data_IF_602584742654
#
_entry.id   IF_602584742654
#
_cell.length_a   1.000
_cell.length_b   1.000
_cell.length_c   1.000
_cell.angle_alpha   90.00
_cell.angle_beta   90.00
_cell.angle_gamma   90.00
#
_symmetry.space_group_name_H-M   'P 1'
#
loop_
_entity.id
_entity.type
_entity.pdbx_description
1 polymer ?
#
# COMPACT_ATOMS: atom_id res chain seq x y z
N UNK A 1 -15.53 -52.30 18.54
CA UNK A 1 -16.16 -51.49 18.03
C UNK A 1 -15.80 -49.86 18.37
N UNK A 2 -14.40 -49.68 18.91
CA UNK A 2 -14.39 -47.85 19.53
C UNK A 2 -13.54 -47.10 18.74
N UNK A 3 -12.78 -48.08 17.59
CA UNK A 3 -11.95 -47.14 16.62
C UNK A 3 -12.36 -46.72 15.62
N UNK A 4 -13.46 -47.02 14.88
CA UNK A 4 -13.93 -46.91 13.16
C UNK A 4 -14.54 -45.18 13.25
N UNK A 5 -14.90 -44.30 13.98
CA UNK A 5 -15.69 -43.05 13.76
C UNK A 5 -14.01 -42.36 13.71
N UNK A 6 -13.22 -43.02 14.21
CA UNK A 6 -11.67 -42.60 14.69
C UNK A 6 -10.60 -42.60 12.68
N UNK A 7 -11.15 -43.48 12.19
CA UNK A 7 -10.71 -43.85 10.88
C UNK A 7 -11.00 -43.33 9.76
N UNK A 8 -12.41 -43.04 10.01
CA UNK A 8 -12.65 -41.93 9.04
C UNK A 8 -12.20 -40.75 8.93
N UNK A 9 -12.61 -40.10 10.29
CA UNK A 9 -11.74 -39.03 10.27
C UNK A 9 -10.14 -39.04 10.46
N UNK A 10 -9.68 -39.64 10.43
CA UNK A 10 -7.98 -39.67 10.67
C UNK A 10 -7.87 -39.78 8.97
N UNK A 11 -8.68 -40.58 8.41
CA UNK A 11 -8.55 -40.58 6.43
C UNK A 11 -8.86 -39.38 5.76
N UNK A 12 -9.93 -39.25 6.55
CA UNK A 12 -10.30 -37.48 5.61
C UNK A 12 -9.48 -36.22 6.61
N UNK A 13 -8.82 -36.57 7.85
CA UNK A 13 -7.92 -35.52 8.18
C UNK A 13 -6.56 -35.56 7.81
N UNK A 14 -6.40 -37.23 7.69
CA UNK A 14 -4.90 -37.37 6.94
C UNK A 14 -4.30 -37.06 5.82
N UNK A 15 -5.63 -37.49 5.00
CA UNK A 15 -5.30 -36.70 3.66
C UNK A 15 -5.34 -35.37 3.35
N UNK A 16 -6.14 -34.48 4.14
CA UNK A 16 -5.99 -32.88 4.32
C UNK A 16 -4.53 -32.73 5.01
N UNK A 17 -4.45 -33.32 5.96
CA UNK A 17 -3.22 -33.02 6.47
C UNK A 17 -1.68 -33.41 5.95
N UNK A 18 -1.55 -34.19 4.64
CA UNK A 18 -0.62 -34.67 3.72
C UNK A 18 -1.16 -33.91 2.83
N UNK A 19 -1.63 -33.72 1.88
CA UNK A 19 -2.04 -32.59 1.08
C UNK A 19 -1.41 -31.18 1.47
N UNK A 20 -2.14 -30.71 3.06
CA UNK A 20 -1.42 -29.22 3.28
C UNK A 20 -0.18 -29.50 3.44
N UNK A 21 0.52 -30.57 3.44
CA UNK A 21 1.72 -30.54 3.64
C UNK A 21 2.60 -30.65 2.81
N UNK A 22 2.20 -31.46 1.86
CA UNK A 22 2.91 -31.36 0.29
C UNK A 22 2.93 -30.04 -0.43
N UNK A 23 1.40 -29.48 0.02
CA UNK A 23 1.44 -27.80 -0.62
C UNK A 23 2.10 -26.65 0.09
N UNK A 24 2.30 -27.05 1.33
CA UNK A 24 3.39 -26.25 2.30
C UNK A 24 4.65 -26.82 1.61
N UNK A 25 5.04 -27.87 1.22
CA UNK A 25 6.33 -28.46 0.98
C UNK A 25 6.80 -27.71 -0.50
N UNK A 26 5.83 -27.87 -1.14
CA UNK A 26 6.17 -27.48 -3.08
C UNK A 26 6.17 -26.07 -2.84
N UNK A 27 5.01 -25.40 -2.49
CA UNK A 27 5.43 -24.12 -2.47
C UNK A 27 6.36 -22.93 -1.30
N UNK A 28 7.43 -23.50 -1.07
CA UNK A 28 8.10 -22.22 -0.37
C UNK A 28 9.68 -22.59 -1.60
N UNK A 29 10.05 -22.08 -2.14
CA UNK A 29 10.55 -21.05 -1.39
C UNK A 29 10.48 -19.59 -2.32
N UNK A 30 10.67 -18.34 -1.20
CA UNK A 30 10.46 -17.32 -1.73
C UNK A 30 8.84 -16.36 -2.28
N UNK A 31 9.19 -15.38 -1.36
CA UNK A 31 7.81 -13.54 -1.65
C UNK A 31 6.78 -13.72 -1.50
N UNK A 32 6.35 -14.39 -0.59
CA UNK A 32 4.93 -13.82 0.39
C UNK A 32 4.55 -13.67 1.36
N UNK A 33 4.18 -12.52 1.91
CA UNK A 33 3.77 -11.41 3.27
C UNK A 33 2.63 -12.94 3.86
N UNK A 34 2.93 -12.83 5.25
CA UNK A 34 2.87 -13.71 6.36
C UNK A 34 1.31 -13.54 6.20
N UNK A 35 0.14 -12.79 5.98
CA UNK A 35 -1.15 -12.91 5.63
C UNK A 35 -1.75 -13.54 4.55
N UNK A 36 -0.99 -13.19 3.67
CA UNK A 36 -1.44 -13.82 2.16
C UNK A 36 -1.40 -15.17 2.23
N UNK A 37 -0.33 -14.95 2.78
CA UNK A 37 -0.15 -17.16 2.57
C UNK A 37 -1.29 -18.29 3.05
N UNK A 38 -2.00 -16.80 4.39
CA UNK A 38 -2.79 -17.83 4.90
C UNK A 38 -4.20 -18.14 4.52
N UNK A 39 -4.12 -17.06 3.75
CA UNK A 39 -5.76 -17.10 2.86
C UNK A 39 -5.38 -17.89 1.55
N UNK A 40 -4.34 -17.97 1.01
CA UNK A 40 -4.62 -18.71 0.11
C UNK A 40 -4.02 -20.22 0.56
N UNK A 41 -3.43 -20.45 1.56
CA UNK A 41 -3.58 -22.18 2.46
C UNK A 41 -4.91 -22.58 2.15
N UNK A 42 -5.77 -21.59 3.10
CA UNK A 42 -7.25 -21.61 3.37
C UNK A 42 -8.36 -22.11 2.19
N UNK A 43 -8.15 -21.40 1.06
CA UNK A 43 -8.67 -21.42 -0.13
C UNK A 43 -8.68 -22.97 -0.38
N UNK A 44 -7.34 -23.14 -0.97
CA UNK A 44 -6.91 -24.23 -1.44
C UNK A 44 -6.76 -25.40 -0.56
N UNK A 45 -7.25 -25.03 0.72
CA UNK A 45 -7.35 -26.57 1.07
C UNK A 45 -8.54 -26.55 1.44
N UNK A 46 -9.72 -25.77 1.79
CA UNK A 46 -11.20 -25.98 1.08
C UNK A 46 -11.71 -26.80 0.04
N UNK A 47 -10.47 -25.98 -1.19
CA UNK A 47 -11.09 -26.50 -2.66
C UNK A 47 -10.57 -27.98 -2.59
N UNK A 48 -9.93 -28.59 -1.88
CA UNK A 48 -8.85 -30.00 -1.98
C UNK A 48 -9.86 -30.72 -1.06
N UNK A 49 -10.05 -30.35 0.34
CA UNK A 49 -10.91 -31.02 0.49
C UNK A 49 -12.23 -31.36 0.41
N UNK A 50 -12.92 -30.07 -0.54
CA UNK A 50 -14.72 -30.54 -0.91
C UNK A 50 -13.99 -31.62 -2.14
N UNK A 51 -13.31 -31.39 -3.30
CA UNK A 51 -12.87 -32.40 -4.53
C UNK A 51 -12.91 -33.52 -3.23
N UNK A 52 -11.97 -33.90 -2.72
CA UNK A 52 -11.42 -34.83 -2.20
C UNK A 52 -12.74 -35.52 -1.31
N UNK A 53 -13.57 -34.84 -0.68
CA UNK A 53 -14.79 -35.41 -0.16
C UNK A 53 -16.29 -35.70 -1.00
N UNK A 54 -15.85 -34.82 -2.32
CA UNK A 54 -17.40 -35.21 -3.58
C UNK A 54 -16.80 -36.78 -3.74
N UNK A 55 -15.12 -36.60 -4.27
CA UNK A 55 -14.48 -37.93 -5.25
C UNK A 55 -14.57 -39.18 -3.86
N UNK A 56 -14.53 -38.90 -2.82
CA UNK A 56 -14.91 -39.81 -1.67
C UNK A 56 -16.72 -40.41 -1.51
N UNK A 57 -17.31 -39.42 -2.04
CA UNK A 57 -18.44 -39.72 -1.80
C UNK A 57 -19.10 -40.49 -3.61
N UNK A 58 -18.41 -40.04 -4.59
CA UNK A 58 -18.68 -40.81 -5.64
C UNK A 58 -18.25 -42.44 -5.51
N UNK A 59 -17.17 -42.32 -5.10
CA UNK A 59 -16.37 -43.69 -5.18
C UNK A 59 -17.49 -44.62 -4.06
N UNK A 60 -17.66 -43.91 -2.94
CA UNK A 60 -18.61 -44.89 -1.94
C UNK A 60 -20.28 -45.06 -2.55
N UNK A 61 -20.78 -44.14 -3.28
CA UNK A 61 -21.85 -44.08 -4.05
C UNK A 61 -21.67 -45.08 -4.96
N UNK A 62 -21.01 -45.67 -5.87
CA UNK A 62 -20.81 -46.38 -6.60
C UNK A 62 -20.32 -48.05 -5.83
N UNK A 63 -19.51 -47.98 -4.70
CA UNK A 63 -19.05 -48.74 -4.33
C UNK A 63 -20.57 -49.83 -4.00
N UNK A 64 -21.50 -49.00 -2.80
CA UNK A 64 -22.90 -48.85 -2.44
C UNK A 64 -23.85 -49.22 -3.76
N UNK A 65 -23.57 -48.86 -5.23
CA UNK A 65 -24.63 -49.23 -6.02
C UNK A 65 -23.86 -50.76 -6.29
N UNK A 66 -22.55 -50.87 -6.39
CA UNK A 66 -22.00 -52.34 -6.86
C UNK A 66 -22.34 -53.21 -5.64
N UNK A 67 -22.38 -53.00 -4.48
CA UNK A 67 -22.60 -53.67 -3.44
C UNK A 67 -23.96 -54.67 -3.30
N UNK A 68 -25.03 -53.14 -3.27
CA UNK A 68 -26.28 -53.53 -3.62
C UNK A 68 -26.79 -54.61 -4.86
N UNK A 69 -26.19 -53.98 -5.68
CA UNK A 69 -26.69 -54.78 -6.97
C UNK A 69 -25.91 -56.27 -6.91
N UNK A 70 -25.23 -56.55 -6.37
CA UNK A 70 -24.35 -58.05 -6.17
C UNK A 70 -25.36 -58.61 -5.14
N UNK A 71 -25.37 -58.10 -3.98
CA UNK A 71 -26.49 -58.61 -3.20
C UNK A 71 -28.07 -59.27 -3.31
N UNK A 72 -28.36 -57.99 -4.52
CA UNK A 72 -29.61 -58.54 -5.14
C UNK A 72 -29.48 -59.64 -6.40
N UNK A 73 -28.59 -59.48 -7.18
CA UNK A 73 -28.40 -60.72 -8.06
C UNK A 73 -28.04 -61.88 -7.31
N UNK A 74 -27.52 -61.64 -5.67
CA UNK A 74 -27.21 -63.15 -5.02
C UNK A 74 -28.36 -63.47 -4.53
N UNK A 75 -28.78 -62.71 -3.91
CA UNK A 75 -30.69 -62.83 -3.63
C UNK A 75 -31.54 -63.52 -4.89
N UNK A 76 -31.68 -63.33 -5.83
CA UNK A 76 -32.40 -64.01 -6.82
C UNK A 76 -31.74 -65.25 -7.33
N UNK A 77 -30.44 -65.71 -7.08
CA UNK A 77 -29.49 -66.54 -7.53
C UNK A 77 -29.94 -67.26 -6.02
N UNK A 78 -29.82 -67.23 -4.88
CA UNK A 78 -30.50 -68.38 -3.45
C UNK A 78 -32.33 -68.63 -3.79
N UNK A 79 -33.39 -67.44 -4.45
CA UNK A 79 -34.17 -67.76 -4.87
C UNK A 79 -34.65 -68.75 -6.35
N UNK A 80 -33.01 -68.76 -6.86
CA UNK A 80 -33.76 -69.80 -8.16
C UNK A 80 -32.97 -71.26 -7.58
N UNK A 81 -32.90 -71.46 -6.20
CA UNK A 81 -32.26 -72.47 -6.12
C UNK A 81 -30.41 -73.36 -5.78
N UNK A 82 -29.69 -71.99 -5.93
CA UNK A 82 -28.21 -72.03 -6.34
C UNK A 82 -27.85 -71.64 -4.97
N UNK A 83 -27.38 -72.33 -3.94
CA UNK A 83 -27.25 -72.19 -2.38
C UNK A 83 -25.70 -72.17 -2.52
N UNK A 84 -25.04 -72.85 -3.60
CA UNK A 84 -23.45 -73.04 -3.37
C UNK A 84 -23.09 -71.51 -3.76
N UNK A 85 -23.79 -70.61 -3.94
CA UNK A 85 -23.23 -69.17 -4.27
C UNK A 85 -22.29 -68.65 -3.50
N UNK A 86 -21.78 -68.05 -3.20
CA UNK A 86 -20.79 -67.16 -1.92
C UNK A 86 -20.65 -65.84 -2.52
N UNK A 87 -21.30 -64.36 -1.57
CA UNK A 87 -20.44 -62.99 -1.76
C UNK A 87 -19.60 -62.73 -1.35
N UNK A 88 -18.37 -62.59 -2.37
CA UNK A 88 -17.22 -62.16 -2.25
C UNK A 88 -17.07 -61.07 -1.30
N UNK A 89 -16.14 -61.07 -0.37
CA UNK A 89 -16.02 -59.93 1.00
C UNK A 89 -15.35 -59.02 0.32
N UNK A 90 -15.63 -57.71 -0.03
CA UNK A 90 -14.30 -56.90 -0.34
C UNK A 90 -14.45 -55.53 0.49
N UNK A 91 -15.51 -55.25 1.23
CA UNK A 91 -15.89 -54.10 2.38
C UNK A 91 -15.05 -54.19 3.86
N UNK A 92 -14.99 -53.22 4.12
CA UNK A 92 -14.39 -53.26 5.72
C UNK A 92 -15.46 -52.38 6.58
N UNK A 93 -16.54 -52.60 6.24
CA UNK A 93 -17.13 -51.48 6.62
C UNK A 93 -18.70 -52.34 6.91
N UNK A 94 -19.97 -51.84 7.37
CA UNK A 94 -20.64 -52.21 8.09
C UNK A 94 -21.36 -53.45 6.67
N UNK A 95 -21.20 -52.91 5.56
CA UNK A 95 -22.16 -54.49 4.88
C UNK A 95 -21.03 -55.55 4.51
N UNK A 96 -20.06 -55.27 4.93
CA UNK A 96 -18.70 -56.46 5.23
C UNK A 96 -19.70 -57.30 6.21
N UNK A 97 -19.72 -56.80 7.86
CA UNK A 97 -20.83 -57.85 8.13
C UNK A 97 -22.16 -58.17 8.15
N UNK A 98 -22.91 -57.56 7.21
CA UNK A 98 -23.96 -58.20 6.81
C UNK A 98 -23.76 -59.52 5.60
N UNK A 99 -22.76 -59.21 4.73
CA UNK A 99 -22.28 -60.23 4.18
C UNK A 99 -21.89 -60.95 4.60
N UNK A 100 -20.90 -61.13 5.51
CA UNK A 100 -20.52 -62.03 6.29
C UNK A 100 -21.71 -63.63 7.03
N UNK A 101 -22.47 -62.52 7.63
CA UNK A 101 -23.45 -63.08 8.23
C UNK A 101 -24.59 -63.94 7.02
N UNK A 102 -24.73 -62.99 6.13
CA UNK A 102 -25.54 -63.45 4.68
C UNK A 102 -24.90 -64.82 4.00
N UNK A 103 -23.98 -64.88 4.07
CA UNK A 103 -22.86 -65.91 3.71
C UNK A 103 -23.09 -67.25 4.46
N UNK A 104 -22.88 -66.84 5.99
CA UNK A 104 -23.13 -68.02 7.42
C UNK A 104 -24.75 -68.64 7.02
N UNK A 105 -25.67 -67.58 6.30
CA UNK A 105 -26.87 -68.07 6.30
C UNK A 105 -27.03 -68.90 5.26
N UNK A 106 -26.28 -68.59 4.07
CA UNK A 106 -27.00 -69.63 2.92
C UNK A 106 -26.28 -70.51 3.09
N UNK A 107 -24.95 -70.48 3.73
CA UNK A 107 -23.91 -71.74 4.09
C UNK A 107 -24.79 -72.92 4.92
N UNK A 108 -25.58 -72.42 5.83
CA UNK A 108 -26.53 -73.40 6.87
C UNK A 108 -27.79 -73.68 6.09
N UNK A 109 -28.31 -72.63 5.39
CA UNK A 109 -29.36 -73.49 4.18
C UNK A 109 -29.09 -74.44 3.56
N UNK A 110 -27.56 -74.11 2.67
CA UNK A 110 -27.65 -75.57 1.61
C UNK A 110 -27.13 -76.38 2.66
N UNK A 111 -26.32 -76.55 3.75
CA UNK A 111 -26.18 -77.52 4.47
C UNK A 111 -27.40 -78.26 5.14
N UNK A 112 -28.37 -77.52 5.37
CA UNK A 112 -29.64 -78.26 5.23
C UNK A 112 -30.88 -78.62 4.16
N UNK A 113 -30.23 -78.06 3.30
CA UNK A 113 -30.92 -78.82 2.00
C UNK A 113 -30.51 -79.80 1.59
N UNK A 114 -29.46 -80.16 1.48
CA UNK A 114 -28.72 -81.72 1.37
C UNK A 114 -29.25 -82.30 2.34
N UNK A 115 -28.80 -81.85 3.73
CA UNK A 115 -29.96 -83.06 4.73
C UNK A 115 -31.34 -83.08 4.37
N UNK A 116 -31.95 -82.13 4.20
CA UNK A 116 -33.73 -82.51 3.93
C UNK A 116 -33.47 -83.50 2.40
N UNK A 117 -32.81 -83.67 1.77
CA UNK A 117 -33.02 -83.70 0.29
C UNK A 117 -32.72 -85.59 0.48
N UNK A 118 -31.95 -85.36 1.76
CA UNK A 118 -31.07 -87.50 2.05
C UNK A 118 -32.06 -87.49 2.64
N UNK A 119 -33.55 -87.34 3.28
CA UNK A 119 -34.38 -87.88 4.09
C UNK A 119 -35.70 -87.55 3.10
N UNK A 120 -35.47 -86.98 2.12
CA UNK A 120 -37.07 -87.25 0.69
C UNK A 120 -37.28 -88.54 0.44
N UNK A 121 -36.06 -89.32 1.17
CA UNK A 121 -36.00 -90.88 0.64
C UNK A 121 -37.25 -91.86 1.69
N UNK A 122 -37.37 -91.15 2.84
CA UNK A 122 -38.03 -92.07 3.60
C UNK A 122 -39.47 -92.03 4.65
N UNK A 123 -39.87 -90.33 4.41
CA UNK A 123 -41.21 -90.40 4.78
C UNK A 123 -41.79 -89.48 4.07
N UNK A 124 -43.41 -89.09 4.16
CA UNK A 124 -44.59 -88.50 3.58
C UNK A 124 -45.06 -87.81 4.83
N UNK A 125 -45.19 -88.02 6.06
CA UNK A 125 -45.58 -87.28 6.79
C UNK A 125 -44.76 -85.67 7.53
N UNK A 126 -43.16 -86.22 7.21
CA UNK A 126 -42.49 -84.99 7.32
C UNK A 126 -42.28 -84.22 6.17
N UNK A 127 -42.53 -84.28 4.68
CA UNK A 127 -42.83 -83.41 3.95
C UNK A 127 -43.88 -82.25 4.36
N UNK A 128 -45.07 -82.88 4.50
CA UNK A 128 -45.70 -81.74 5.17
C UNK A 128 -45.74 -81.06 6.27
N UNK A 129 -45.17 -81.50 7.45
CA UNK A 129 -44.48 -80.37 8.28
C UNK A 129 -44.04 -79.53 7.79
N UNK A 130 -42.66 -80.04 7.07
CA UNK A 130 -41.76 -79.22 7.06
C UNK A 130 -42.13 -77.94 5.71
N UNK A 131 -43.18 -78.31 4.85
CA UNK A 131 -43.51 -77.41 4.02
C UNK A 131 -44.38 -76.59 4.81
N UNK A 132 -45.19 -76.48 5.77
CA UNK A 132 -46.10 -75.42 6.48
C UNK A 132 -45.29 -74.72 7.19
N UNK A 133 -44.16 -75.32 7.71
CA UNK A 133 -43.69 -74.40 8.32
C UNK A 133 -42.44 -73.06 7.73
N UNK A 134 -42.25 -73.83 6.69
CA UNK A 134 -41.35 -72.88 5.34
C UNK A 134 -42.65 -71.78 4.89
N UNK A 135 -43.59 -72.16 4.78
CA UNK A 135 -44.64 -71.31 4.40
C UNK A 135 -44.66 -70.31 4.99
N UNK A 136 -44.92 -70.32 6.69
CA UNK A 136 -44.96 -69.73 8.01
C UNK A 136 -43.64 -68.84 8.12
N UNK A 137 -42.36 -69.48 7.52
CA UNK A 137 -41.22 -68.46 7.71
C UNK A 137 -41.05 -67.74 6.68
N UNK A 138 -41.47 -68.16 5.19
CA UNK A 138 -41.80 -67.05 4.36
C UNK A 138 -42.58 -65.84 4.38
N UNK A 139 -43.64 -65.95 4.92
CA UNK A 139 -45.16 -65.22 5.39
C UNK A 139 -44.18 -64.39 6.28
N UNK A 140 -43.43 -64.50 7.22
CA UNK A 140 -42.29 -63.71 8.03
C UNK A 140 -41.38 -62.85 7.33
N UNK A 141 -40.80 -63.24 6.59
CA UNK A 141 -40.00 -62.68 5.64
C UNK A 141 -40.06 -62.26 4.76
N UNK A 142 -41.64 -61.89 3.93
CA UNK A 142 -42.41 -61.15 3.00
C UNK A 142 -42.87 -60.05 4.03
N UNK A 143 -43.26 -60.02 5.09
CA UNK A 143 -43.55 -59.09 6.60
C UNK A 143 -42.44 -58.05 6.39
N UNK A 144 -40.96 -58.33 6.65
CA UNK A 144 -39.95 -58.38 7.03
C UNK A 144 -38.86 -57.19 5.88
N UNK A 145 -39.71 -57.91 4.70
CA UNK A 145 -39.28 -57.30 3.42
C UNK A 145 -40.09 -55.85 2.83
N UNK A 146 -40.86 -56.07 3.36
CA UNK A 146 -42.36 -54.98 3.44
C UNK A 146 -42.01 -53.99 4.46
N UNK A 147 -40.78 -53.92 5.11
CA UNK A 147 -40.26 -52.73 6.00
C UNK A 147 -39.96 -53.24 7.68
N UNK A 148 -41.01 -53.82 7.75
CA UNK A 148 -40.91 -54.53 9.29
C UNK A 148 -39.88 -55.36 9.87
N UNK A 149 -38.47 -54.82 9.73
CA UNK A 149 -37.33 -55.30 10.45
C UNK A 149 -37.15 -56.10 11.79
N UNK A 150 -38.48 -55.56 12.77
CA UNK A 150 -38.39 -56.15 14.16
C UNK A 150 -39.11 -57.04 14.13
N UNK A 151 -39.86 -58.09 12.97
CA UNK A 151 -40.08 -59.50 13.35
C UNK A 151 -39.17 -60.35 13.76
N UNK A 152 -39.39 -61.18 15.15
CA UNK A 152 -38.81 -61.67 15.53
C UNK A 152 -39.17 -63.79 15.01
N UNK A 153 -38.58 -64.07 14.01
CA UNK A 153 -38.80 -65.48 13.87
C UNK A 153 -38.63 -67.04 15.02
N UNK A 154 -39.62 -67.58 15.58
CA UNK A 154 -39.43 -68.46 16.38
C UNK A 154 -38.60 -69.85 16.69
N UNK A 155 -37.19 -69.37 17.11
CA UNK A 155 -36.57 -70.93 16.92
C UNK A 155 -36.81 -72.06 18.07
N UNK A 156 -37.06 -72.90 17.02
CA UNK A 156 -37.81 -74.26 17.48
C UNK A 156 -36.43 -75.09 17.43
N UNK A 157 -36.20 -76.32 18.62
CA UNK A 157 -35.54 -77.36 18.38
C UNK A 157 -34.83 -77.89 16.71
N UNK A 158 -36.31 -78.07 15.98
CA UNK A 158 -36.04 -78.61 14.92
C UNK A 158 -35.24 -78.31 13.49
N UNK A 159 -35.11 -78.83 12.63
CA UNK A 159 -34.15 -78.20 11.92
C UNK A 159 -34.21 -76.75 11.15
N UNK A 160 -35.54 -76.62 11.12
CA UNK A 160 -35.88 -75.04 10.42
C UNK A 160 -35.54 -73.99 11.37
N UNK A 161 -35.36 -74.44 12.46
CA UNK A 161 -34.93 -74.06 13.71
C UNK A 161 -33.24 -73.07 13.40
N UNK A 162 -32.76 -73.38 13.02
CA UNK A 162 -31.02 -72.88 12.51
C UNK A 162 -31.27 -71.96 11.84
N UNK A 163 -32.25 -71.79 10.62
CA UNK A 163 -32.87 -70.78 9.43
C UNK A 163 -33.28 -69.57 10.22
N UNK A 164 -34.58 -69.86 10.57
CA UNK A 164 -35.19 -68.54 12.11
C UNK A 164 -33.70 -68.04 12.45
N UNK A 165 -33.18 -68.81 13.14
CA UNK A 165 -31.84 -67.82 13.64
C UNK A 165 -30.86 -66.92 12.48
N UNK A 166 -30.18 -67.62 12.20
CA UNK A 166 -29.56 -67.12 10.68
C UNK A 166 -30.61 -66.06 9.71
N UNK A 167 -31.84 -65.73 9.76
CA UNK A 167 -32.60 -64.78 9.62
C UNK A 167 -32.71 -63.41 10.59
N UNK A 168 -32.92 -64.09 12.02
CA UNK A 168 -32.86 -63.16 12.69
C UNK A 168 -31.69 -62.13 13.24
N UNK A 169 -30.24 -63.14 12.86
CA UNK A 169 -29.10 -62.56 12.85
C UNK A 169 -28.90 -61.40 11.85
N UNK A 170 -29.39 -61.62 10.60
CA UNK A 170 -29.30 -60.74 8.91
C UNK A 170 -30.60 -59.40 9.57
N UNK A 171 -32.10 -60.00 9.93
CA UNK A 171 -32.49 -58.68 10.12
C UNK A 171 -31.78 -57.89 11.24
N UNK A 172 -31.69 -58.44 12.81
CA UNK A 172 -31.00 -57.41 13.60
C UNK A 172 -29.70 -56.72 13.36
N UNK A 173 -28.72 -56.82 12.14
CA UNK A 173 -27.38 -56.55 11.72
C UNK A 173 -27.98 -55.16 10.54
N UNK A 174 -29.21 -55.51 10.00
CA UNK A 174 -30.05 -54.44 9.04
C UNK A 174 -30.20 -53.69 9.31
N UNK A 175 -31.17 -54.07 10.94
CA UNK A 175 -31.73 -53.01 11.81
C UNK A 175 -30.50 -51.79 12.45
N UNK A 176 -29.40 -52.69 13.01
CA UNK A 176 -28.29 -51.73 13.61
C UNK A 176 -27.71 -50.69 12.04
N UNK A 177 -27.51 -51.39 11.20
CA UNK A 177 -27.52 -50.52 9.89
C UNK A 177 -28.25 -49.37 9.54
N UNK A 178 -29.72 -49.85 9.62
CA UNK A 178 -31.21 -48.33 9.30
C UNK A 178 -30.66 -47.91 10.25
N UNK A 179 -30.36 -47.84 11.87
CA UNK A 179 -30.43 -47.16 12.91
C UNK A 179 -28.86 -46.26 12.74
N UNK A 180 -28.26 -46.32 12.15
CA UNK A 180 -26.64 -45.75 11.94
C UNK A 180 -27.15 -44.83 10.95
N UNK A 181 -27.90 -45.36 9.79
CA UNK A 181 -27.97 -44.06 8.80
C UNK A 181 -28.97 -43.38 9.47
N UNK A 182 -29.91 -43.66 10.03
CA UNK A 182 -30.80 -43.06 10.72
C UNK A 182 -30.29 -41.40 11.41
N UNK A 183 -29.29 -41.99 11.61
CA UNK A 183 -28.25 -41.12 13.31
C UNK A 183 -27.43 -40.27 12.30
N UNK A 184 -26.16 -40.67 11.91
CA UNK A 184 -25.76 -40.18 10.95
C UNK A 184 -26.04 -39.36 9.93
N UNK A 185 -27.52 -39.33 9.69
CA UNK A 185 -28.35 -38.45 8.25
C UNK A 185 -29.11 -37.38 9.15
N UNK A 186 -29.17 -37.40 10.63
CA UNK A 186 -29.66 -36.35 11.53
C UNK A 186 -28.81 -35.79 11.97
N UNK A 187 -27.30 -35.98 12.06
CA UNK A 187 -26.02 -35.42 12.43
C UNK A 187 -25.75 -34.51 11.44
N UNK A 188 -25.53 -35.20 10.12
CA UNK A 188 -25.82 -34.17 8.80
C UNK A 188 -26.49 -32.90 8.98
N UNK A 189 -27.97 -32.87 8.94
CA UNK A 189 -28.59 -32.68 8.59
C UNK A 189 -28.89 -31.09 9.79
N UNK A 190 -28.60 -31.42 11.05
CA UNK A 190 -28.17 -30.76 11.88
C UNK A 190 -26.92 -29.53 11.20
N UNK A 191 -25.70 -30.24 11.37
CA UNK A 191 -24.75 -29.67 11.09
C UNK A 191 -24.80 -28.69 9.90
N UNK A 192 -25.30 -29.28 8.71
CA UNK A 192 -26.02 -28.06 7.64
C UNK A 192 -26.69 -26.79 8.29
N UNK A 193 -27.66 -27.08 8.99
CA UNK A 193 -28.64 -26.10 9.11
C UNK A 193 -28.54 -25.68 9.68
N UNK A 194 -27.28 -25.21 10.45
CA UNK A 194 -27.22 -24.55 11.83
C UNK A 194 -25.63 -23.44 11.51
N UNK A 195 -25.07 -24.59 11.23
CA UNK A 195 -23.35 -23.99 11.20
C UNK A 195 -23.25 -23.32 9.93
N UNK A 196 -23.69 -24.11 8.88
CA UNK A 196 -22.97 -23.64 7.34
C UNK A 196 -23.99 -22.50 6.64
N UNK A 197 -25.35 -22.40 7.24
CA UNK A 197 -25.69 -21.66 6.66
C UNK A 197 -25.28 -20.19 6.99
N UNK A 198 -25.51 -19.68 8.34
CA UNK A 198 -24.88 -18.65 9.15
C UNK A 198 -23.26 -18.41 8.34
N UNK A 199 -22.72 -19.37 8.34
CA UNK A 199 -21.13 -18.62 8.05
C UNK A 199 -21.02 -18.82 6.54
N UNK A 200 -21.85 -19.28 5.65
CA UNK A 200 -21.64 -18.94 4.41
C UNK A 200 -22.30 -17.31 4.19
N UNK A 201 -23.34 -17.40 4.91
CA UNK A 201 -24.06 -16.16 4.34
C UNK A 201 -23.91 -15.19 5.06
N UNK A 202 -22.60 -15.23 6.36
CA UNK A 202 -21.47 -14.08 6.97
C UNK A 202 -20.52 -13.89 5.72
N UNK A 203 -19.93 -15.08 5.57
CA UNK A 203 -18.71 -15.16 4.63
C UNK A 203 -19.02 -14.40 3.34
N UNK A 204 -20.29 -14.31 2.77
CA UNK A 204 -20.84 -13.48 1.43
C UNK A 204 -21.11 -12.39 1.62
N UNK A 205 -21.48 -11.84 2.63
CA UNK A 205 -21.64 -10.50 2.99
C UNK A 205 -20.58 -9.75 3.47
N UNK A 206 -19.29 -10.32 4.27
CA UNK A 206 -18.35 -9.71 4.30
C UNK A 206 -17.75 -9.67 3.13
N UNK A 207 -17.46 -10.42 2.09
CA UNK A 207 -16.89 -10.18 0.91
C UNK A 207 -17.48 -9.39 0.12
N UNK A 208 -18.38 -9.18 0.03
CA UNK A 208 -19.79 -7.85 -0.06
C UNK A 208 -19.25 -6.57 0.01
N UNK A 209 -19.05 -6.56 1.68
CA UNK A 209 -18.64 -5.21 2.09
C UNK A 209 -17.35 -4.76 1.69
N UNK A 210 -16.41 -6.08 2.11
CA UNK A 210 -14.77 -5.66 1.77
C UNK A 210 -15.11 -4.87 0.06
N UNK A 211 -16.04 -5.64 -0.64
CA UNK A 211 -15.77 -4.65 -2.08
C UNK A 211 -15.91 -3.53 -2.19
N UNK A 212 -16.98 -3.23 -1.29
CA UNK A 212 -18.09 -1.54 -1.42
C UNK A 212 -17.41 -0.37 -0.38
N UNK A 213 -15.97 -1.39 0.34
CA UNK A 213 -15.17 -0.77 1.13
C UNK A 213 -13.69 -0.49 0.19
N UNK A 214 -12.96 -1.80 -0.58
CA UNK A 214 -12.49 -0.83 -2.02
C UNK A 214 -12.96 -0.15 -2.97
N UNK A 215 -13.63 0.11 -3.42
CA UNK A 215 -15.10 1.06 -4.14
C UNK A 215 -14.41 2.04 -3.95
N UNK A 216 -14.85 2.42 -2.15
CA UNK A 216 -14.63 3.47 -1.20
C UNK A 216 -13.23 4.13 -1.48
N UNK A 217 -12.48 3.43 -1.11
CA UNK A 217 -10.94 3.56 -1.31
C UNK A 217 -10.51 3.53 -2.88
N UNK A 218 -10.91 3.20 -3.78
CA UNK A 218 -10.08 3.56 -5.02
C UNK A 218 -10.94 5.24 -5.22
N UNK A 219 -12.01 5.64 -4.79
CA UNK A 219 -12.27 6.75 -5.02
C UNK A 219 -11.23 7.71 -4.47
N UNK A 220 -10.89 7.41 -3.03
CA UNK A 220 -10.00 8.20 -2.16
C UNK A 220 -8.27 8.44 -3.11
N UNK A 221 -8.34 7.18 -3.83
CA UNK A 221 -6.84 7.82 -4.36
C UNK A 221 -6.89 8.19 -5.52
N UNK A 222 -8.54 8.18 -6.21
CA UNK A 222 -8.47 8.89 -7.35
C UNK A 222 -8.22 10.62 -6.85
N UNK A 223 -8.88 10.85 -5.87
CA UNK A 223 -8.69 12.30 -5.26
C UNK A 223 -7.50 12.51 -4.97
N UNK A 224 -6.44 11.59 -4.06
CA UNK A 224 -5.32 11.85 -4.22
C UNK A 224 -4.31 11.83 -5.41
N UNK A 225 -4.18 11.13 -6.24
CA UNK A 225 -3.82 11.26 -7.71
C UNK A 225 -4.12 13.02 -8.43
N UNK A 226 -5.01 13.37 -8.22
CA UNK A 226 -5.73 14.68 -7.93
C UNK A 226 -4.69 15.99 -7.63
N UNK A 227 -4.19 15.79 -6.22
CA UNK A 227 -3.61 16.34 -5.56
C UNK A 227 -2.20 16.41 -5.48
N UNK A 228 -2.04 15.10 -6.27
CA UNK A 228 -0.53 15.63 -6.52
C UNK A 228 -0.37 15.76 -8.31
N UNK A 229 -1.01 15.52 -8.90
CA UNK A 229 -1.22 16.86 -10.05
C UNK A 229 -1.14 18.22 -9.75
N UNK A 230 -2.14 18.68 -9.15
CA UNK A 230 -1.93 20.23 -8.46
C UNK A 230 -0.88 20.22 -7.73
N UNK A 231 -0.32 19.30 -7.71
CA UNK A 231 1.39 19.63 -6.35
C UNK A 231 2.54 20.17 -7.67
N UNK A 232 2.35 19.12 -8.78
CA UNK A 232 3.17 18.81 -9.65
C UNK A 232 2.92 20.55 -10.55
N UNK A 233 1.54 20.54 -10.73
CA UNK A 233 1.55 22.46 -11.94
C UNK A 233 1.86 22.97 -10.84
N UNK A 234 1.89 23.14 -9.42
CA UNK A 234 2.46 24.09 -8.58
C UNK A 234 3.69 24.45 -8.51
N UNK A 235 4.58 23.49 -8.67
CA UNK A 235 6.02 23.05 -8.99
C UNK A 235 6.39 23.75 -9.95
N UNK A 236 5.56 23.07 -11.13
CA UNK A 236 6.00 24.16 -12.68
C UNK A 236 6.05 25.52 -12.62
N UNK A 237 4.38 26.05 -11.80
CA UNK A 237 4.42 27.59 -11.43
C UNK A 237 5.81 28.15 -10.33
N UNK A 238 6.47 27.19 -9.47
CA UNK A 238 7.12 27.69 -9.14
C UNK A 238 8.54 27.99 -9.49
N UNK A 239 8.89 27.21 -10.55
CA UNK A 239 10.17 26.95 -11.42
C UNK A 239 9.97 28.13 -12.23
N UNK A 240 8.84 28.66 -13.09
CA UNK A 240 8.66 29.66 -13.26
C UNK A 240 9.06 30.63 -12.90
N UNK A 241 8.46 30.96 -11.74
CA UNK A 241 8.81 32.12 -10.70
C UNK A 241 10.15 32.03 -10.51
N UNK A 242 11.13 30.95 -10.06
CA UNK A 242 12.49 30.52 -9.82
C UNK A 242 13.38 31.30 -11.13
N UNK A 243 12.83 31.22 -12.52
CA UNK A 243 13.37 31.73 -13.38
C UNK A 243 13.47 33.05 -13.80
N UNK A 244 12.35 33.70 -13.16
CA UNK A 244 11.93 34.79 -13.37
C UNK A 244 12.96 35.29 -12.02
N UNK A 245 12.85 34.96 -10.86
CA UNK A 245 14.17 36.00 -9.81
C UNK A 245 15.25 35.59 -9.77
N UNK A 246 15.95 34.14 -10.54
CA UNK A 246 17.40 34.21 -10.77
C UNK A 246 18.03 35.24 -12.00
N UNK A 247 16.99 35.33 -13.33
CA UNK A 247 17.34 36.46 -14.00
C UNK A 247 17.28 38.28 -13.23
N UNK A 248 16.54 38.46 -12.07
CA UNK A 248 16.48 39.18 -11.37
C UNK A 248 17.24 39.65 -10.60
N UNK A 249 17.73 38.42 -9.64
CA UNK A 249 18.97 38.65 -9.12
C UNK A 249 20.38 38.43 -9.95
N UNK A 250 20.49 38.12 -10.98
CA UNK A 250 21.69 38.57 -12.07
C UNK A 250 21.64 39.61 -12.18
N UNK A 251 20.74 40.28 -12.74
CA UNK A 251 20.93 41.49 -13.28
C UNK A 251 20.93 42.73 -12.23
N UNK A 252 20.22 42.29 -11.19
CA UNK A 252 20.56 43.09 -9.84
C UNK A 252 22.06 43.39 -9.50
N UNK A 253 22.63 42.02 -8.95
CA UNK A 253 24.13 41.59 -8.98
C UNK A 253 25.28 42.39 -10.24
N UNK A 254 24.49 42.37 -11.54
CA UNK A 254 25.25 43.46 -12.71
C UNK A 254 25.28 44.67 -12.12
N UNK A 255 24.23 45.35 -12.21
CA UNK A 255 23.87 46.55 -11.94
C UNK A 255 24.54 47.08 -10.48
N UNK A 256 24.68 46.56 -9.41
CA UNK A 256 25.00 46.71 -8.27
C UNK A 256 26.78 46.76 -8.44
N UNK A 257 27.31 45.46 -9.56
CA UNK A 257 28.54 45.83 -10.15
C UNK A 257 29.19 46.98 -10.42
N UNK A 258 28.04 47.56 -11.44
CA UNK A 258 28.97 48.66 -12.35
C UNK A 258 28.42 49.84 -11.26
N UNK A 259 27.45 50.19 -10.17
CA UNK A 259 27.49 51.20 -9.53
C UNK A 259 28.62 51.29 -8.27
N UNK A 260 28.88 50.46 -8.04
CA UNK A 260 30.19 49.81 -7.28
C UNK A 260 31.49 50.40 -7.90
N UNK A 261 31.46 50.16 -9.73
CA UNK A 261 32.73 51.20 -10.28
C UNK A 261 32.21 52.27 -10.46
N UNK A 262 31.23 52.82 -10.51
CA UNK A 262 30.82 54.44 -10.92
C UNK A 262 31.14 55.25 -9.40
N UNK A 263 30.64 54.32 -8.48
CA UNK A 263 31.40 54.67 -7.04
C UNK A 263 32.85 54.85 -6.82
N UNK A 264 33.43 54.29 -7.25
CA UNK A 264 35.04 54.42 -7.24
C UNK A 264 35.96 54.97 -7.98
N UNK A 265 35.42 55.19 -9.00
CA UNK A 265 35.50 56.53 -10.22
C UNK A 265 35.38 57.89 -9.51
N UNK A 266 34.26 57.76 -9.18
CA UNK A 266 34.10 58.94 -8.36
C UNK A 266 35.25 59.43 -7.11
N UNK A 267 35.38 57.96 -6.02
CA UNK A 267 36.48 58.36 -5.34
C UNK A 267 37.74 59.00 -6.02
N UNK A 268 38.16 58.06 -6.73
CA UNK A 268 39.51 58.56 -7.63
C UNK A 268 39.40 59.94 -8.12
N UNK A 269 38.29 60.39 -8.43
CA UNK A 269 38.65 62.10 -8.92
C UNK A 269 37.99 62.56 -7.39
N UNK A 270 37.35 62.40 -6.58
CA UNK A 270 37.55 63.17 -5.28
C UNK A 270 39.14 63.45 -4.44
N UNK A 271 39.43 62.29 -4.51
CA UNK A 271 41.61 62.13 -4.48
C UNK A 271 42.06 63.22 -5.06
N UNK A 272 41.91 62.85 -6.80
CA UNK A 272 42.06 63.79 -7.52
C UNK A 272 42.27 64.99 -7.57
N UNK A 273 41.12 66.05 -6.94
CA UNK A 273 40.64 66.89 -6.48
C UNK A 273 41.02 67.14 -5.17
N UNK A 274 41.72 66.37 -4.12
CA UNK A 274 41.94 66.75 -2.77
C UNK A 274 43.54 66.91 -2.96
N UNK A 275 44.13 66.72 -4.54
CA UNK A 275 45.21 66.78 -4.16
C UNK A 275 46.24 68.16 -4.93
N UNK A 276 44.96 68.69 -5.92
CA UNK A 276 45.13 69.64 -6.69
C UNK A 276 44.46 70.74 -5.76
N UNK A 277 43.47 70.58 -4.72
CA UNK A 277 43.43 71.70 -3.88
C UNK A 277 44.48 71.81 -2.81
N UNK A 278 45.20 70.96 -2.76
CA UNK A 278 46.60 70.73 -1.92
C UNK A 278 47.97 71.23 -2.55
N UNK A 279 47.68 71.22 -3.57
CA UNK A 279 48.78 72.02 -4.45
C UNK A 279 48.59 73.46 -4.61
N UNK A 280 46.90 74.06 -5.14
CA UNK A 280 46.60 75.25 -4.71
C UNK A 280 47.02 75.75 -3.56
N UNK A 281 46.70 74.96 -2.03
CA UNK A 281 47.34 75.73 -1.00
C UNK A 281 48.88 76.26 -1.07
N UNK A 282 49.71 75.44 -1.74
CA UNK A 282 51.10 75.59 -1.54
C UNK A 282 50.93 77.15 -3.01
N UNK A 283 50.66 76.76 -3.89
CA UNK A 283 50.44 78.15 -5.00
C UNK A 283 49.92 79.42 -4.12
N UNK A 284 49.47 79.15 -2.90
CA UNK A 284 48.96 80.27 -2.29
C UNK A 284 49.96 81.09 -1.10
N UNK A 285 50.75 80.02 -0.64
CA UNK A 285 51.98 80.35 -0.38
C UNK A 285 52.65 81.25 -0.90
N UNK A 286 53.33 80.54 -2.23
CA UNK A 286 53.50 81.54 -3.42
C UNK A 286 53.52 82.79 -3.32
N UNK A 287 51.94 83.01 -3.79
CA UNK A 287 51.35 84.33 -3.82
C UNK A 287 51.49 85.32 -2.80
N UNK A 288 51.72 85.09 -1.22
CA UNK A 288 52.30 85.40 0.11
C UNK A 288 53.55 86.15 -0.23
N UNK A 289 54.18 85.50 -0.79
CA UNK A 289 55.94 85.82 -1.35
C UNK A 289 55.92 87.35 -2.27
N UNK A 290 54.51 86.93 -3.90
CA UNK A 290 54.65 88.04 -4.63
C UNK A 290 53.67 89.63 -3.70
N UNK A 291 52.84 89.26 -2.84
CA UNK A 291 51.96 90.32 -2.18
C UNK A 291 53.12 90.83 -1.11
N UNK A 292 54.19 90.68 -0.56
CA UNK A 292 55.35 91.11 0.22
C UNK A 292 56.41 92.01 -0.86
N UNK A 293 56.56 91.44 -1.75
CA UNK A 293 57.05 92.40 -3.02
C UNK A 293 56.22 93.17 -3.49
N UNK A 294 54.69 93.47 -3.54
CA UNK A 294 54.17 94.32 -4.30
C UNK A 294 53.77 95.63 -2.90
N UNK A 295 54.02 94.82 -1.52
CA UNK A 295 54.00 96.36 -0.53
C UNK A 295 55.50 96.67 0.03
N UNK A 296 56.60 96.25 -0.92
CA UNK A 296 57.39 96.83 -0.99
C UNK A 296 57.34 97.90 -1.74
N UNK A 297 57.19 97.86 -3.10
CA UNK A 297 57.19 98.71 -4.11
C UNK A 297 56.20 99.04 -4.18
N UNK A 298 55.37 99.10 -3.40
CA UNK A 298 53.73 100.15 -2.86
C UNK A 298 54.62 101.55 -1.91
N UNK A 299 55.57 100.78 -0.75
CA UNK A 299 56.23 101.49 0.21
C UNK A 299 57.50 102.61 -0.76
N UNK A 300 58.29 101.84 -1.76
CA UNK A 300 59.06 102.78 -2.44
C UNK A 300 58.05 103.54 -3.41
N UNK A 301 57.20 103.41 -4.06
CA UNK A 301 56.86 104.20 -5.19
C UNK A 301 56.03 105.29 -3.93
N UNK A 302 55.47 105.07 -2.34
CA UNK A 302 55.24 106.22 -1.75
C UNK A 302 56.57 107.06 -1.56
N UNK A 303 57.53 106.70 -1.13
CA UNK A 303 58.75 107.77 -0.91
C UNK A 303 59.04 107.85 -2.23
N UNK A 304 58.53 107.28 -3.11
CA UNK A 304 59.50 108.16 -3.99
C UNK A 304 58.57 109.39 -4.69
N UNK A 305 57.31 108.78 -4.26
CA UNK A 305 56.34 110.39 -4.85
C UNK A 305 56.49 111.69 -3.79
N UNK A 306 56.52 111.13 -2.37
CA UNK A 306 56.91 112.07 -1.50
C UNK A 306 58.20 112.74 -1.36
N UNK A 307 59.50 112.11 -1.99
CA UNK A 307 60.48 112.85 -1.96
C UNK A 307 60.09 113.99 -3.38
N UNK A 308 59.78 112.67 -4.26
CA UNK A 308 59.59 114.08 -5.65
C UNK A 308 58.78 115.19 -5.38
N UNK A 309 57.40 115.25 -4.85
CA UNK A 309 56.55 116.32 -3.71
C UNK A 309 57.32 117.25 -3.06
N UNK A 310 58.16 117.04 -2.17
CA UNK A 310 59.26 117.91 -1.70
C UNK A 310 59.79 118.64 -2.13
N UNK A 311 60.83 117.77 -3.62
CA UNK A 311 61.40 118.21 -4.52
C UNK A 311 60.90 119.06 -5.47
N UNK A 312 59.52 119.14 -5.93
CA UNK A 312 58.63 119.81 -6.44
C UNK A 312 58.71 121.55 -6.00
N UNK A 313 58.00 121.27 -4.65
CA UNK A 313 57.74 122.41 -3.56
C UNK A 313 58.53 123.16 -3.25
N UNK A 314 60.22 122.72 -3.41
CA UNK A 314 61.59 122.93 -3.02
C UNK A 314 61.81 123.97 -4.05
N UNK A 315 61.57 124.09 -5.31
CA UNK A 315 61.99 124.61 -6.61
C UNK A 315 60.73 125.31 -7.11
N UNK A 316 60.77 126.58 -6.91
CA UNK A 316 59.48 127.12 -7.20
C UNK A 316 59.97 127.51 -8.87
N UNK A 317 59.09 126.85 -10.01
CA UNK A 317 58.71 126.94 -10.79
C UNK A 317 59.43 125.73 -11.17
N UNK A 318 58.73 124.24 -11.26
CA UNK A 318 59.10 123.32 -12.33
C UNK A 318 57.73 122.31 -12.84
N UNK A 319 57.04 123.00 -13.48
CA UNK A 319 55.47 122.05 -13.67
C UNK A 319 55.54 120.60 -14.22
N UNK A 320 56.92 120.15 -14.87
CA UNK A 320 56.86 118.49 -14.97
C UNK A 320 57.23 117.84 -14.30
N UNK A 321 57.90 118.69 -12.88
CA UNK A 321 58.34 117.50 -11.86
C UNK A 321 56.98 117.61 -11.09
N UNK A 322 56.08 118.29 -10.97
CA UNK A 322 54.66 118.35 -10.36
C UNK A 322 53.84 117.22 -10.86
N UNK A 323 54.12 116.92 -12.47
CA UNK A 323 53.14 115.88 -13.43
C UNK A 323 54.12 114.51 -12.99
N UNK A 324 54.96 114.74 -12.95
CA UNK A 324 55.92 113.26 -12.04
C UNK A 324 55.41 112.88 -10.96
N UNK A 325 55.08 113.83 -10.03
CA UNK A 325 54.51 113.25 -8.90
C UNK A 325 53.23 113.03 -8.83
N UNK A 326 52.66 113.59 -9.52
CA UNK A 326 50.86 112.95 -10.06
C UNK A 326 51.14 111.46 -10.55
N UNK A 327 51.94 111.60 -11.58
CA UNK A 327 51.91 109.73 -11.93
C UNK A 327 52.80 109.15 -11.48
N UNK A 328 53.39 109.43 -10.07
CA UNK A 328 54.01 108.73 -9.28
C UNK A 328 52.96 108.15 -7.93
N UNK A 329 51.86 109.31 -7.62
CA UNK A 329 51.01 108.96 -6.80
C UNK A 329 49.93 108.09 -7.52
N UNK A 330 49.35 108.15 -8.65
CA UNK A 330 48.33 106.80 -10.16
C UNK A 330 49.10 105.72 -9.26
N UNK A 331 50.37 106.21 -9.51
CA UNK A 331 51.31 104.16 -9.79
C UNK A 331 51.35 103.91 -8.37
N UNK A 332 51.54 104.62 -7.09
CA UNK A 332 50.80 104.17 -5.78
C UNK A 332 49.40 103.93 -5.16
N UNK A 333 48.64 104.60 -5.69
CA UNK A 333 47.17 104.02 -5.67
C UNK A 333 46.64 102.76 -6.79
N UNK A 334 47.52 102.72 -7.42
CA UNK A 334 47.57 101.31 -8.63
C UNK A 334 48.18 100.17 -7.66
N UNK A 335 49.18 100.09 -7.10
CA UNK A 335 49.95 99.74 -6.46
C UNK A 335 48.64 98.84 -5.05
N UNK A 336 48.18 99.98 -4.03
CA UNK A 336 46.99 99.71 -3.07
C UNK A 336 46.06 98.80 -3.42
N UNK A 337 45.57 98.94 -4.80
CA UNK A 337 44.20 98.23 -5.60
C UNK A 337 44.63 96.92 -6.08
N UNK A 338 46.08 96.78 -6.58
CA UNK A 338 46.52 95.69 -6.40
C UNK A 338 47.07 94.80 -5.32
N UNK A 339 47.13 95.19 -4.56
CA UNK A 339 47.32 94.69 -3.06
C UNK A 339 46.11 94.41 -2.25
N UNK A 340 45.01 95.05 -2.58
CA UNK A 340 43.38 94.58 -1.75
C UNK A 340 43.21 93.89 -2.75
N UNK A 341 43.38 93.47 -4.33
CA UNK A 341 42.45 92.20 -5.01
C UNK A 341 43.41 91.05 -4.69
N UNK A 342 44.88 90.98 -4.44
CA UNK A 342 45.74 90.03 -3.95
C UNK A 342 45.23 89.54 -2.43
N UNK A 343 44.69 90.47 -1.53
CA UNK A 343 44.13 89.85 -0.42
C UNK A 343 42.76 89.21 -0.79
N UNK A 344 42.16 89.72 -0.94
CA UNK A 344 40.85 89.20 -1.26
C UNK A 344 40.55 87.84 -2.39
N UNK A 345 41.42 87.60 -3.17
CA UNK A 345 41.96 86.05 -3.85
C UNK A 345 42.51 85.29 -2.84
N UNK A 346 43.49 85.79 -2.35
CA UNK A 346 43.97 84.56 -0.95
C UNK A 346 42.66 84.08 -0.40
N UNK A 347 42.36 85.33 0.98
CA UNK A 347 41.46 85.48 1.40
C UNK A 347 39.60 84.05 1.25
N UNK A 348 39.31 84.52 -0.57
CA UNK A 348 38.60 83.51 -1.03
C UNK A 348 39.24 82.13 -1.57
N UNK A 349 40.38 81.63 -1.59
CA UNK A 349 41.31 80.84 -1.68
C UNK A 349 41.14 79.92 -0.57
N UNK A 350 41.48 80.69 0.77
CA UNK A 350 41.91 80.36 1.97
C UNK A 350 40.05 79.81 2.62
N UNK A 351 39.24 80.57 2.16
CA UNK A 351 37.84 79.87 2.99
C UNK A 351 37.68 78.93 2.31
N UNK A 352 37.56 78.05 0.62
CA UNK A 352 37.37 77.44 -0.33
C UNK A 352 37.91 76.48 0.59
N UNK A 353 39.83 76.64 0.33
CA UNK A 353 40.16 75.24 1.39
C UNK A 353 39.80 75.00 2.93
N UNK A 354 39.28 75.92 3.64
CA UNK A 354 38.77 75.24 5.16
C UNK A 354 37.12 75.23 4.87
N UNK A 355 36.42 75.37 3.79
CA UNK A 355 35.10 74.88 3.62
C UNK A 355 35.56 73.20 3.06
N UNK A 356 36.61 72.47 2.37
CA UNK A 356 37.07 71.33 1.98
C UNK A 356 37.28 70.98 3.47
N UNK A 357 38.56 71.74 3.95
CA UNK A 357 38.76 70.38 5.42
C UNK A 357 37.66 70.30 6.57
N UNK A 358 36.67 71.50 6.17
CA UNK A 358 35.35 71.31 7.41
C UNK A 358 34.45 70.53 7.42
N UNK A 359 33.80 69.84 5.64
CA UNK A 359 33.20 69.19 5.38
C UNK A 359 33.60 67.62 5.04
N UNK A 360 34.49 67.84 5.89
CA UNK A 360 35.56 66.12 6.36
C UNK A 360 34.88 65.64 4.39
N UNK A 361 36.07 66.37 3.46
CA UNK A 361 36.18 65.18 2.54
C UNK A 361 37.85 64.66 2.75
N UNK A 362 37.25 63.84 3.94
CA UNK A 362 38.43 62.53 4.12
C UNK A 362 38.36 61.55 3.64
N UNK A 363 39.70 61.97 2.49
CA UNK A 363 39.76 60.55 1.53
C UNK A 363 40.92 59.53 2.29
N UNK A 364 40.96 59.67 3.70
CA UNK A 364 41.43 58.75 4.70
C UNK A 364 40.97 57.25 4.78
N UNK A 365 39.69 57.18 4.94
CA UNK A 365 39.33 55.79 5.16
C UNK A 365 38.06 55.59 4.37
N UNK A 366 37.95 53.97 3.58
CA UNK A 366 37.33 53.74 2.20
C UNK A 366 36.25 52.62 3.13
N UNK A 367 35.04 52.83 4.55
CA UNK A 367 34.25 52.54 4.55
C UNK A 367 33.24 51.29 3.87
N UNK A 368 33.07 51.90 2.45
CA UNK A 368 32.19 51.37 1.65
C UNK A 368 32.56 50.22 1.08
N UNK A 369 34.33 49.44 0.54
CA UNK A 369 34.39 48.44 0.58
C UNK A 369 33.69 47.52 1.77
N UNK A 370 33.55 47.52 2.35
CA UNK A 370 32.50 46.49 3.51
C UNK A 370 30.91 46.29 2.85
N UNK A 371 30.43 47.89 2.90
CA UNK A 371 28.75 47.78 2.52
C UNK A 371 29.32 47.29 1.39
N UNK A 372 29.99 47.28 0.05
CA UNK A 372 29.87 46.82 -1.28
C UNK A 372 29.74 45.35 -1.44
N UNK A 373 30.75 45.03 -0.52
CA UNK A 373 31.04 43.23 -0.32
C UNK A 373 30.17 42.68 0.62
N UNK A 374 29.70 43.02 1.37
CA UNK A 374 28.28 42.66 1.73
C UNK A 374 27.01 42.61 1.53
N UNK A 375 27.09 43.78 0.50
CA UNK A 375 25.73 43.93 -0.09
C UNK A 375 25.98 42.74 -1.44
N UNK A 376 27.17 42.16 -1.75
CA UNK A 376 27.60 41.22 -2.70
C UNK A 376 27.48 40.12 -2.21
N UNK A 377 27.75 39.38 -0.77
CA UNK A 377 27.50 38.71 -0.35
C UNK A 377 26.41 38.15 -0.18
N UNK A 378 25.61 39.22 -0.16
CA UNK A 378 23.92 39.17 0.08
C UNK A 378 23.35 38.16 -1.13
N UNK A 379 23.93 39.24 -1.95
CA UNK A 379 23.23 38.37 -3.68
C UNK A 379 23.70 37.19 -4.18
N UNK A 380 24.66 37.03 -3.28
CA UNK A 380 25.46 35.77 -3.79
C UNK A 380 24.97 34.38 -2.77
N UNK A 381 24.33 34.99 -1.44
CA UNK A 381 23.80 34.26 -0.84
C UNK A 381 22.17 33.68 -1.69
N UNK A 382 21.59 35.06 -2.09
CA UNK A 382 20.01 34.79 -2.57
C UNK A 382 20.42 33.45 -4.00
N UNK A 383 21.12 33.99 -4.84
CA UNK A 383 21.27 33.14 -5.63
C UNK A 383 21.74 31.46 -5.57
N UNK A 384 22.46 31.77 -4.32
CA UNK A 384 22.90 30.02 -3.64
C UNK A 384 21.30 29.57 -3.02
N UNK A 385 20.60 30.21 -2.42
CA UNK A 385 19.42 30.13 -1.78
C UNK A 385 17.96 29.94 -2.88
N UNK A 386 18.20 30.48 -3.96
CA UNK A 386 17.55 30.27 -5.20
C UNK A 386 17.97 28.77 -6.11
N UNK A 387 19.28 28.79 -6.02
CA UNK A 387 19.88 27.17 -6.50
C UNK A 387 18.92 25.70 -5.71
N UNK A 388 19.30 25.99 -4.22
CA UNK A 388 18.52 25.06 -3.58
C UNK A 388 17.20 24.63 -3.70
N UNK A 389 16.54 25.94 -4.08
CA UNK A 389 14.84 25.97 -4.09
C UNK A 389 14.64 25.51 -5.00
N UNK A 390 15.45 25.45 -6.32
CA UNK A 390 14.99 24.94 -7.69
C UNK A 390 15.34 22.89 -7.73
N UNK A 391 16.71 22.50 -6.71
CA UNK A 391 16.74 21.44 -6.46
C UNK A 391 15.43 21.05 -5.62
N UNK A 392 14.73 21.53 -4.68
CA UNK A 392 13.68 20.59 -3.61
C UNK A 392 12.25 20.98 -5.25
N UNK A 393 12.04 22.05 -5.71
CA UNK A 393 11.13 22.04 -6.94
C UNK A 393 11.35 20.39 -7.81
N UNK A 394 12.74 20.44 -8.40
CA UNK A 394 12.78 19.29 -8.74
C UNK A 394 12.35 18.09 -8.24
N UNK A 395 13.38 17.77 -7.09
CA UNK A 395 12.83 17.14 -5.96
C UNK A 395 11.36 16.44 -5.79
N UNK A 396 10.65 17.60 -5.29
CA UNK A 396 9.36 17.73 -5.31
C UNK A 396 8.08 16.86 -6.23
N UNK A 397 9.01 17.51 -7.87
CA UNK A 397 8.11 16.85 -9.43
C UNK A 397 8.60 15.51 -9.37
N UNK A 398 9.68 15.54 -9.09
CA UNK A 398 9.84 13.86 -9.16
C UNK A 398 9.42 12.67 -8.23
N UNK A 399 9.09 13.37 -7.09
CA UNK A 399 8.59 12.29 -6.05
C UNK A 399 7.28 12.29 -6.01
N UNK A 400 6.66 13.60 -6.85
CA UNK A 400 5.05 13.43 -7.19
C UNK A 400 4.68 12.46 -8.32
N UNK A 401 5.86 12.37 -9.14
CA UNK A 401 5.52 11.04 -10.32
C UNK A 401 5.72 9.89 -9.90
N UNK A 402 6.77 9.29 -9.09
CA UNK A 402 6.80 8.12 -8.28
C UNK A 402 5.17 7.62 -7.35
N UNK A 403 5.20 9.01 -6.92
CA UNK A 403 4.33 8.43 -6.01
C UNK A 403 2.78 8.16 -6.70
N UNK A 404 2.94 8.85 -8.35
CA UNK A 404 1.82 8.62 -9.01
C UNK A 404 1.59 7.03 -9.58
N UNK A 405 2.86 6.64 -10.04
CA UNK A 405 2.91 5.20 -10.29
C UNK A 405 2.95 4.24 -9.13
N UNK A 406 3.24 4.63 -8.06
CA UNK A 406 3.20 3.73 -7.04
C UNK A 406 1.55 3.47 -6.76
N UNK A 407 0.69 5.01 -6.83
CA UNK A 407 -0.76 4.92 -6.72
C UNK A 407 -1.30 3.81 -7.56
N UNK A 408 -0.91 3.90 -9.05
CA UNK A 408 -1.04 3.55 -10.19
C UNK A 408 -1.19 1.36 -9.70
N UNK A 409 -0.15 1.45 -9.12
CA UNK A 409 0.22 -0.02 -8.87
C UNK A 409 -1.04 -0.52 -7.65
N UNK A 410 -0.61 0.13 -7.00
CA UNK A 410 -2.43 0.38 -5.65
C UNK A 410 -3.53 -0.14 -6.55
N UNK A 411 -3.90 0.88 -7.10
CA UNK A 411 -5.39 0.88 -7.53
C UNK A 411 -5.41 -0.72 -8.51
N UNK A 412 -4.94 -0.32 -9.49
CA UNK A 412 -4.43 -2.21 -10.10
C UNK A 412 -4.72 -3.65 -9.10
N UNK A 413 -3.82 -3.06 -7.53
CA UNK A 413 -3.99 -4.96 -6.66
C UNK A 413 -5.12 -4.62 -6.25
N UNK A 414 -5.87 -3.33 -6.11
CA UNK A 414 -6.89 -3.02 -5.28
C UNK A 414 -8.23 -3.63 -6.05
N UNK A 415 -8.19 -3.39 -7.39
CA UNK A 415 -8.95 -3.50 -8.59
C UNK A 415 -8.75 -5.57 -8.07
N UNK A 416 -8.03 -6.01 -8.32
CA UNK A 416 -7.35 -7.52 -8.10
C UNK A 416 -8.36 -7.95 -6.89
N UNK A 417 -7.83 -7.24 -5.69
CA UNK A 417 -8.87 -7.81 -4.50
C UNK A 417 -10.33 -7.45 -5.00
N UNK A 418 -10.59 -6.41 -5.31
CA UNK A 418 -11.97 -6.29 -5.38
C UNK A 418 -12.63 -7.29 -6.41
N UNK A 419 -12.03 -7.68 -7.41
CA UNK A 419 -12.40 -8.95 -7.98
C UNK A 419 -12.71 -10.04 -7.63
N UNK A 420 -11.39 -10.63 -7.05
CA UNK A 420 -11.42 -11.41 -6.03
C UNK A 420 -12.77 -11.47 -4.59
N UNK A 421 -12.97 -10.56 -4.08
CA UNK A 421 -13.87 -10.65 -3.35
C UNK A 421 -15.21 -10.83 -4.02
N UNK A 422 -15.60 -10.41 -5.16
CA UNK A 422 -16.96 -10.67 -5.82
C UNK A 422 -16.91 -12.19 -5.71
N UNK A 423 -15.68 -12.67 -6.57
CA UNK A 423 -15.95 -13.85 -7.04
C UNK A 423 -15.97 -14.81 -6.08
N UNK A 424 -15.28 -14.52 -4.48
CA UNK A 424 -15.32 -14.99 -3.00
C UNK A 424 -17.34 -14.89 -2.98
N UNK A 425 -17.61 -14.10 -3.20
CA UNK A 425 -18.84 -14.11 -2.09
C UNK A 425 -20.06 -14.85 -3.22
N UNK A 426 -19.75 -15.07 -4.64
CA UNK A 426 -20.24 -15.81 -5.59
C UNK A 426 -20.37 -17.47 -5.37
N UNK A 427 -18.88 -17.66 -5.25
CA UNK A 427 -18.15 -18.86 -5.20
C UNK A 427 -18.77 -19.33 -3.59
N UNK A 428 -18.71 -19.10 -2.61
CA UNK A 428 -19.90 -19.35 -1.08
C UNK A 428 -21.00 -18.83 -1.66
N UNK A 429 -21.98 -18.32 -2.40
CA UNK A 429 -23.47 -18.69 -2.48
C UNK A 429 -23.41 -19.98 -3.09
N UNK A 430 -22.36 -20.06 -4.14
CA UNK A 430 -22.58 -21.55 -4.72
C UNK A 430 -22.91 -23.10 -3.77
N UNK A 431 -21.78 -22.57 -2.85
CA UNK A 431 -21.46 -23.43 -1.27
C UNK A 431 -22.71 -23.77 -1.00
N UNK A 432 -22.92 -22.66 -0.53
CA UNK A 432 -24.58 -22.59 0.58
C UNK A 432 -25.49 -23.25 -0.78
N UNK A 433 -25.65 -23.03 -2.05
CA UNK A 433 -27.00 -23.52 -2.53
C UNK A 433 -25.88 -25.41 -2.65
N UNK A 434 -24.93 -25.70 -3.02
CA UNK A 434 -24.80 -27.28 -3.10
C UNK A 434 -25.17 -28.17 -1.40
N UNK A 435 -24.63 -26.83 -0.27
CA UNK A 435 -25.10 -27.24 1.00
C UNK A 435 -26.80 -27.71 1.18
N UNK A 436 -27.29 -26.92 0.57
CA UNK A 436 -28.71 -26.83 0.66
C UNK A 436 -29.44 -28.61 -0.38
N UNK A 437 -28.66 -28.89 -1.48
CA UNK A 437 -28.95 -30.03 -1.89
C UNK A 437 -28.43 -30.97 -1.12
N UNK A 438 -27.28 -31.06 -0.70
CA UNK A 438 -26.77 -32.04 0.37
C UNK A 438 -27.70 -32.79 1.47
N UNK A 439 -28.31 -31.41 2.09
CA UNK A 439 -29.72 -31.31 2.80
C UNK A 439 -30.70 -31.99 2.41
N UNK A 440 -31.32 -32.02 1.47
CA UNK A 440 -32.62 -31.99 1.16
C UNK A 440 -32.51 -34.13 0.69
N UNK A 441 -31.26 -34.21 -0.17
CA UNK A 441 -30.31 -35.35 -0.20
C UNK A 441 -30.75 -36.10 1.30
N UNK A 442 -30.49 -35.94 2.18
CA UNK A 442 -29.87 -36.52 3.91
C UNK A 442 -31.28 -36.46 4.09
N UNK A 443 -32.20 -35.72 4.27
CA UNK A 443 -33.60 -35.53 4.45
C UNK A 443 -34.57 -36.70 3.40
N UNK A 444 -34.27 -37.01 2.79
CA UNK A 444 -35.07 -37.88 1.18
C UNK A 444 -34.06 -39.00 1.94
N UNK A 445 -33.43 -39.46 1.99
CA UNK A 445 -32.18 -40.75 2.51
C UNK A 445 -33.00 -41.13 4.44
N UNK A 446 -33.01 -39.90 4.92
CA UNK A 446 -33.72 -39.94 6.55
C UNK A 446 -35.58 -40.83 6.67
N UNK A 447 -35.34 -39.89 5.17
CA UNK A 447 -37.27 -40.57 5.21
C UNK A 447 -37.43 -41.88 4.43
N UNK A 448 -36.37 -42.41 3.72
CA UNK A 448 -36.46 -43.60 3.49
C UNK A 448 -35.93 -44.77 4.18
N UNK A 449 -35.08 -44.35 5.07
CA UNK A 449 -34.92 -44.87 6.03
C UNK A 449 -35.52 -45.54 7.31
N UNK A 450 -36.95 -44.91 7.65
CA UNK A 450 -37.54 -44.63 8.34
C UNK A 450 -38.77 -45.31 8.31
N UNK A 451 -39.08 -45.41 6.72
CA UNK A 451 -40.12 -46.25 6.33
C UNK A 451 -39.51 -47.52 6.42
N UNK A 452 -38.64 -48.36 6.86
CA UNK A 452 -38.24 -49.35 7.97
C UNK A 452 -38.54 -48.99 9.22
N UNK A 453 -39.33 -49.85 9.55
CA UNK A 453 -39.95 -49.73 11.01
C UNK A 453 -39.03 -50.05 12.39
N UNK A 454 -38.71 -48.82 12.75
CA UNK A 454 -37.21 -49.16 13.58
C UNK A 454 -38.36 -49.68 16.13
N UNK A 455 -39.02 -49.72 15.91
CA UNK A 455 -39.55 -49.90 16.93
C UNK A 455 -40.95 -50.79 16.46
N UNK A 456 -41.46 -51.75 17.55
CA UNK A 456 -42.47 -52.62 17.46
C UNK A 456 -43.84 -51.40 18.45
N UNK A 457 -44.62 -51.28 17.29
CA UNK A 457 -46.04 -50.76 17.10
C UNK A 457 -46.88 -51.74 18.15
N UNK A 458 -46.41 -51.74 19.45
CA UNK A 458 -47.64 -52.20 20.09
C UNK A 458 -49.02 -51.94 19.50
#
# INVERSE_FOLDING_TARGET
MKNKPLWIGLMSGGITAIATAIVTMVYSPTFLNKTHRNYTIACTAGITSFLATFSLGIITAQKLRCSTNRLENYLVGISEGKYNLRIPIYANDELQDLTKKFNSMAEVICNLMINIKIREESSEQDKEKIASQVIKLLDKVDTAAHGQIYVKLKVRCEELGVISYCINMTLNNFLKLVKKINSDSQEIITLIATDSKTIFQNLSRESKLQAEEIDSFLTSLEAIVDTFYQRAYKAWEAEQVYQEISNYASTSYQSIGNIFQEIMAGYMLISEIHHKVKRLTEYNYDLNKIQALVEQMNIHSKILLLNTAIFAYRKTTNEDLLKIAIKLQEMANNWDLIKKSLEHFQHNVQSLNLTIYENNIVVEEFPQQKLGEEVKQGLTKIVQNIYKFNNYIDNVASLGENQTDNLQKITDFLQIIHKKNIEKSQVTKQLYDSSQKIMNITESLAESVKHFTLEKTE
#
